data_IF_517669728108
#
_entry.id   IF_517669728108
#
_cell.length_a   1.000
_cell.length_b   1.000
_cell.length_c   1.000
_cell.angle_alpha   90.00
_cell.angle_beta   90.00
_cell.angle_gamma   90.00
#
_symmetry.space_group_name_H-M   'P 1'
#
loop_
_entity.id
_entity.type
_entity.pdbx_description
1 polymer ?
#
# COMPACT_ATOMS: atom_id res chain seq x y z
N UNK A 1 18.94 3.84 4.03
CA UNK A 1 17.94 2.98 3.44
C UNK A 1 17.75 1.95 4.64
N UNK A 2 16.30 1.44 4.66
CA UNK A 2 15.94 0.63 5.57
C UNK A 2 15.83 -1.15 4.61
N UNK A 3 16.60 -1.22 5.04
CA UNK A 3 16.17 -2.66 4.14
C UNK A 3 14.60 -3.93 4.32
N UNK A 4 13.99 -3.49 3.61
CA UNK A 4 13.16 -4.67 4.00
C UNK A 4 12.31 -5.47 3.41
N UNK A 5 11.19 -6.72 3.70
CA UNK A 5 11.31 -7.59 2.94
C UNK A 5 9.80 -8.01 3.24
N UNK A 6 8.90 -7.98 2.20
CA UNK A 6 7.30 -8.22 2.34
C UNK A 6 7.28 -9.48 2.86
N UNK A 7 6.42 -10.30 3.69
CA UNK A 7 5.81 -11.28 3.85
C UNK A 7 5.34 -12.31 2.97
N UNK A 8 4.87 -11.79 2.28
CA UNK A 8 4.21 -12.49 0.45
C UNK A 8 5.45 -13.33 0.32
N UNK A 9 6.80 -12.57 0.19
CA UNK A 9 7.79 -13.22 -0.47
C UNK A 9 8.26 -14.61 0.22
N UNK A 10 7.90 -14.86 1.32
CA UNK A 10 8.51 -16.34 2.45
C UNK A 10 6.64 -17.31 2.62
N UNK A 11 7.48 -18.50 2.43
CA UNK A 11 6.34 -18.98 3.33
C UNK A 11 6.36 -19.69 4.92
N UNK A 12 5.09 -19.86 5.25
CA UNK A 12 5.49 -20.35 6.69
C UNK A 12 3.77 -19.69 7.79
N UNK A 13 4.18 -19.49 8.79
CA UNK A 13 3.13 -19.21 9.43
C UNK A 13 3.42 -17.31 9.73
N UNK A 14 2.91 -16.26 10.09
CA UNK A 14 3.46 -15.13 9.91
C UNK A 14 4.34 -14.70 11.30
N UNK A 15 4.17 -15.48 12.29
CA UNK A 15 5.43 -15.73 13.48
C UNK A 15 6.64 -16.35 13.08
N UNK A 16 6.91 -17.61 12.43
CA UNK A 16 7.75 -17.99 11.52
C UNK A 16 8.46 -16.97 10.70
N UNK A 17 7.58 -16.46 9.49
CA UNK A 17 7.80 -15.13 8.91
C UNK A 17 8.78 -14.21 9.85
N UNK A 18 8.41 -13.47 10.75
CA UNK A 18 8.91 -12.46 11.02
C UNK A 18 10.39 -12.65 12.12
N UNK A 19 10.42 -13.63 12.36
CA UNK A 19 11.57 -14.55 13.09
C UNK A 19 12.57 -14.83 12.21
N UNK A 20 12.22 -15.23 10.88
CA UNK A 20 13.37 -15.68 10.18
C UNK A 20 13.66 -14.25 9.20
N UNK A 21 12.68 -13.03 9.01
CA UNK A 21 12.92 -12.24 8.77
C UNK A 21 14.27 -11.15 9.42
N UNK A 22 13.87 -11.50 11.13
CA UNK A 22 14.83 -10.90 12.17
C UNK A 22 16.26 -11.36 11.61
N UNK A 23 16.12 -13.01 11.66
CA UNK A 23 17.41 -13.57 11.76
C UNK A 23 18.15 -13.20 10.50
N UNK A 24 17.53 -13.15 9.24
CA UNK A 24 17.96 -12.60 7.87
C UNK A 24 18.34 -11.09 8.34
N UNK A 25 18.50 -10.70 9.71
CA UNK A 25 19.15 -9.22 9.40
C UNK A 25 18.27 -8.16 8.68
N UNK A 26 16.75 -7.99 8.34
CA UNK A 26 16.33 -7.08 7.59
C UNK A 26 16.21 -6.16 8.92
N UNK A 27 16.13 -4.77 8.86
CA UNK A 27 15.00 -3.91 9.73
C UNK A 27 13.85 -3.95 9.31
N UNK A 28 13.00 -3.64 8.43
CA UNK A 28 11.82 -3.75 8.23
C UNK A 28 11.22 -5.19 7.40
N UNK A 29 9.87 -4.86 7.97
CA UNK A 29 8.84 -6.02 7.09
C UNK A 29 7.55 -5.09 6.80
N UNK A 30 7.36 -5.36 5.41
CA UNK A 30 5.56 -5.38 4.49
C UNK A 30 4.73 -6.50 5.23
N UNK A 31 3.53 -6.11 5.86
CA UNK A 31 3.23 -7.20 6.67
C UNK A 31 1.90 -7.14 5.29
N UNK A 32 1.67 -8.36 4.37
CA UNK A 32 0.49 -8.40 4.01
C UNK A 32 -0.76 -8.97 4.24
N UNK A 33 -1.68 -8.01 4.24
CA UNK A 33 -2.89 -8.76 5.15
C UNK A 33 -3.75 -10.08 4.80
N UNK A 34 -3.27 -10.91 3.89
CA UNK A 34 -3.91 -12.32 4.06
C UNK A 34 -2.66 -12.96 5.01
N UNK A 35 -1.10 -12.79 5.48
CA UNK A 35 -1.23 -13.22 6.49
C UNK A 35 -1.50 -12.85 8.04
N UNK A 36 -2.19 -11.84 8.50
CA UNK A 36 -2.52 -11.27 9.09
C UNK A 36 -4.05 -11.67 9.48
N UNK A 37 -5.00 -12.02 8.25
CA UNK A 37 -5.99 -12.94 8.56
C UNK A 37 -5.62 -14.32 8.62
N UNK A 38 -4.57 -14.93 8.46
CA UNK A 38 -4.46 -15.87 9.27
C UNK A 38 -3.74 -16.52 10.11
N UNK A 39 -3.23 -15.72 10.68
CA UNK A 39 -2.63 -15.40 11.98
C UNK A 39 -3.85 -15.47 13.37
N UNK A 40 -3.10 -16.57 14.17
CA UNK A 40 -4.15 -16.87 15.15
C UNK A 40 -4.31 -16.26 16.66
N UNK A 41 -3.60 -15.04 15.99
CA UNK A 41 -3.44 -13.97 17.25
C UNK A 41 -3.98 -12.56 16.50
N UNK A 42 -4.17 -11.14 17.23
CA UNK A 42 -4.76 -10.25 16.94
C UNK A 42 -3.80 -9.24 16.66
N UNK A 43 -3.91 -8.30 15.31
CA UNK A 43 -2.87 -7.25 15.26
C UNK A 43 -1.90 -6.27 16.63
N UNK A 44 -2.51 -6.03 17.35
CA UNK A 44 -1.76 -5.92 18.25
C UNK A 44 -0.48 -7.05 18.84
N UNK A 45 -1.06 -8.18 19.00
CA UNK A 45 0.30 -9.30 19.06
C UNK A 45 1.10 -9.33 17.93
N UNK A 46 0.71 -8.92 16.46
CA UNK A 46 2.07 -9.14 15.30
C UNK A 46 2.60 -7.85 15.62
N UNK A 47 2.16 -6.84 16.16
CA UNK A 47 2.96 -5.62 16.49
C UNK A 47 3.99 -5.50 17.37
N UNK A 48 3.50 -6.66 18.73
CA UNK A 48 4.08 -6.27 19.79
C UNK A 48 5.48 -6.99 19.51
N UNK A 49 5.10 -8.54 18.84
CA UNK A 49 6.24 -9.49 18.09
C UNK A 49 7.11 -8.90 17.16
N UNK A 50 6.90 -8.02 16.49
CA UNK A 50 7.57 -7.10 15.62
C UNK A 50 8.35 -6.15 16.32
N UNK A 51 8.02 -5.46 17.42
CA UNK A 51 8.86 -4.89 17.90
C UNK A 51 9.74 -5.48 19.19
N UNK A 52 9.51 -6.52 19.66
CA UNK A 52 10.11 -7.72 20.36
C UNK A 52 11.53 -8.17 19.68
N UNK A 53 11.14 -8.33 17.95
CA UNK A 53 12.51 -8.43 17.30
C UNK A 53 12.86 -7.04 16.44
N UNK A 54 12.74 -6.14 17.21
CA UNK A 54 13.36 -4.82 16.83
C UNK A 54 12.98 -4.53 15.02
N UNK A 55 11.99 -5.07 14.69
CA UNK A 55 11.13 -4.58 13.08
C UNK A 55 10.13 -3.63 12.79
N UNK A 56 10.41 -2.93 12.07
CA UNK A 56 10.06 -2.10 11.88
C UNK A 56 8.81 -2.37 10.88
N UNK A 57 7.48 -2.16 10.89
CA UNK A 57 6.32 -2.64 10.28
C UNK A 57 6.42 -1.42 9.19
N UNK A 58 7.00 -1.43 8.00
CA UNK A 58 7.31 -0.09 7.10
C UNK A 58 6.19 0.17 5.68
N UNK A 59 5.64 -1.12 6.31
CA UNK A 59 4.20 -0.89 4.92
C UNK A 59 3.06 -1.64 5.16
N UNK A 60 2.22 -1.41 5.12
CA UNK A 60 0.52 -2.03 5.10
C UNK A 60 0.29 -2.22 4.05
N UNK A 61 0.28 -3.91 3.44
CA UNK A 61 -0.18 -4.14 1.76
C UNK A 61 -1.03 -4.92 1.56
N UNK A 62 -2.11 -5.63 0.63
CA UNK A 62 -2.36 -4.52 -0.27
C UNK A 62 -3.92 -3.82 -0.01
N UNK A 63 -3.67 -2.72 -0.29
CA UNK A 63 -5.18 -1.87 -1.21
C UNK A 63 -5.70 -2.05 -1.54
N UNK A 64 -7.09 -2.83 -2.44
CA UNK A 64 -7.21 -2.67 -4.14
C UNK A 64 -8.15 -2.15 -4.11
N UNK A 65 -8.63 -1.75 -5.28
CA UNK A 65 -9.86 -1.34 -5.91
C UNK A 65 -10.13 0.05 -5.13
N UNK A 66 -9.59 0.94 -5.30
CA UNK A 66 -9.80 2.06 -4.42
C UNK A 66 -10.36 3.19 -5.28
N UNK A 67 -9.88 3.74 -6.52
CA UNK A 67 -9.95 5.08 -7.29
C UNK A 67 -11.08 4.39 -8.33
N UNK A 68 -11.61 5.57 -8.67
CA UNK A 68 -12.52 5.93 -10.17
C UNK A 68 -13.83 4.87 -9.52
N UNK A 69 -13.99 4.37 -8.90
CA UNK A 69 -15.49 3.69 -8.30
C UNK A 69 -16.58 4.14 -8.20
N UNK A 70 -17.83 3.92 -9.02
CA UNK A 70 -19.20 4.18 -8.37
C UNK A 70 -19.32 4.28 -7.23
N UNK A 71 -20.59 5.15 -7.29
CA UNK A 71 -21.50 4.67 -6.23
C UNK A 71 -22.38 3.45 -6.27
N UNK A 72 -22.35 2.84 -5.26
CA UNK A 72 -22.04 3.03 -3.77
C UNK A 72 -20.40 2.42 -3.03
N UNK A 73 -20.04 1.82 -4.15
CA UNK A 73 -18.58 1.23 -4.16
C UNK A 73 -17.49 2.36 -3.46
N UNK A 74 -17.74 3.46 -4.49
CA UNK A 74 -16.21 4.00 -3.44
C UNK A 74 -16.88 4.74 -2.24
N UNK A 75 -18.06 4.62 -1.75
CA UNK A 75 -18.63 5.02 -0.23
C UNK A 75 -18.02 3.90 0.18
N UNK A 76 -18.14 2.40 0.30
CA UNK A 76 -17.92 1.41 0.90
C UNK A 76 -15.94 1.13 0.56
N UNK A 77 -15.42 1.67 -0.17
CA UNK A 77 -13.93 1.94 -0.26
C UNK A 77 -13.51 3.16 0.93
N UNK A 78 -14.07 3.85 0.50
CA UNK A 78 -13.80 4.95 1.65
C UNK A 78 -13.58 4.27 3.53
N UNK A 79 -15.10 3.69 3.52
CA UNK A 79 -15.15 2.87 4.53
C UNK A 79 -14.36 1.73 5.10
N UNK A 80 -13.72 1.19 3.74
CA UNK A 80 -13.13 -0.07 4.25
C UNK A 80 -11.60 0.11 4.84
N UNK A 81 -11.07 2.01 4.00
CA UNK A 81 -9.90 2.67 4.19
C UNK A 81 -9.78 3.13 5.45
N UNK A 82 -10.71 3.37 6.22
CA UNK A 82 -11.20 3.63 7.82
C UNK A 82 -10.58 2.57 8.61
N UNK A 83 -11.32 1.57 8.30
CA UNK A 83 -10.82 0.16 9.08
C UNK A 83 -9.33 -0.28 9.02
N UNK A 84 -9.07 -0.01 7.55
CA UNK A 84 -7.72 -0.27 7.49
C UNK A 84 -6.58 0.41 8.24
N UNK A 85 -7.03 1.99 8.56
CA UNK A 85 -6.24 2.71 9.33
C UNK A 85 -6.49 2.56 10.66
N UNK A 86 -7.47 2.12 11.19
CA UNK A 86 -7.39 1.35 12.63
C UNK A 86 -6.54 0.36 12.42
N UNK A 87 -6.33 -0.50 11.95
CA UNK A 87 -5.60 -1.96 12.46
C UNK A 87 -4.26 -1.70 12.03
N UNK A 88 -4.00 -0.14 11.46
CA UNK A 88 -2.36 0.02 10.78
C UNK A 88 -2.06 0.45 12.19
N UNK A 89 -2.61 1.22 12.81
CA UNK A 89 -2.67 1.64 14.32
C UNK A 89 -2.02 0.91 15.25
N UNK A 90 -2.93 -0.30 15.63
CA UNK A 90 -2.80 -1.69 16.08
C UNK A 90 -1.22 -2.21 15.86
N UNK A 91 -1.44 -2.28 14.20
CA UNK A 91 -0.06 -3.40 13.94
C UNK A 91 1.19 -1.94 14.21
N UNK A 92 1.17 -1.08 14.37
CA UNK A 92 2.32 -0.09 14.55
C UNK A 92 2.83 0.37 12.93
N UNK A 93 1.89 0.22 11.52
CA UNK A 93 2.26 0.28 10.30
C UNK A 93 1.90 2.55 10.37
N UNK A 94 2.81 2.73 9.33
CA UNK A 94 2.43 4.09 9.19
C UNK A 94 2.01 4.74 7.53
N UNK A 95 2.20 3.70 6.95
CA UNK A 95 2.41 3.35 5.47
C UNK A 95 1.36 2.61 4.82
N UNK A 96 0.22 2.68 4.09
CA UNK A 96 -0.79 1.56 2.95
C UNK A 96 -0.42 2.00 1.88
N UNK A 97 -0.15 0.60 1.33
CA UNK A 97 0.08 0.38 -0.25
C UNK A 97 -1.18 0.15 -0.65
N UNK A 98 -1.78 1.38 -1.84
CA UNK A 98 -3.03 1.31 -2.50
C UNK A 98 -2.54 0.77 -3.99
N UNK A 99 -2.78 -0.48 -4.81
CA UNK A 99 -2.55 -0.54 -5.74
C UNK A 99 -3.82 0.09 -7.07
N UNK A 100 -3.56 0.71 -8.30
CA UNK A 100 -4.07 0.66 -9.15
C UNK A 100 -5.47 -0.77 -8.74
N UNK A 101 -6.68 0.14 -9.21
CA UNK A 101 -7.68 -0.48 -9.54
C UNK A 101 -7.42 -1.52 -10.37
N UNK A 102 -7.75 -3.10 -10.70
CA UNK A 102 -8.09 -3.81 -11.79
C UNK A 102 -9.48 -4.10 -11.80
N UNK A 103 -10.76 -3.38 -10.93
CA UNK A 103 -12.14 -3.56 -10.94
C UNK A 103 -12.64 -3.46 -12.70
N UNK A 104 -13.82 -3.52 -13.08
CA UNK A 104 -14.44 -3.25 -14.25
C UNK A 104 -15.18 -2.20 -13.93
N UNK A 105 -15.50 -2.24 -12.84
CA UNK A 105 -16.44 -0.99 -12.37
C UNK A 105 -15.49 0.34 -12.21
N UNK A 106 -14.10 0.32 -12.36
CA UNK A 106 -13.75 1.97 -12.11
C UNK A 106 -13.80 2.45 -13.44
N UNK A 107 -13.79 3.45 -13.46
CA UNK A 107 -14.21 4.97 -13.89
C UNK A 107 -12.41 5.11 -14.76
N UNK A 108 -12.18 5.58 -16.10
CA UNK A 108 -10.44 6.39 -16.56
C UNK A 108 -11.10 7.91 -16.23
N UNK A 109 -11.98 8.03 -15.51
CA UNK A 109 -11.98 10.03 -15.28
C UNK A 109 -11.43 10.36 -14.64
N UNK A 110 -9.83 10.90 -14.88
CA UNK A 110 -8.97 12.06 -14.08
C UNK A 110 -9.35 12.68 -13.05
N UNK A 111 -10.11 13.37 -13.17
CA UNK A 111 -10.58 14.18 -11.86
C UNK A 111 -11.45 13.40 -11.05
N UNK A 112 -12.07 12.16 -11.32
CA UNK A 112 -12.52 11.34 -10.30
C UNK A 112 -11.04 10.82 -9.32
N UNK A 113 -10.29 10.27 -10.56
CA UNK A 113 -9.29 9.61 -8.98
C UNK A 113 -8.24 10.31 -8.54
N UNK A 114 -8.24 11.74 -8.96
CA UNK A 114 -7.85 12.63 -8.36
C UNK A 114 -8.12 12.80 -7.51
N UNK A 115 -9.18 13.27 -7.18
CA UNK A 115 -10.27 14.00 -5.88
C UNK A 115 -10.42 12.25 -4.81
N UNK A 116 -10.16 11.61 -5.55
CA UNK A 116 -10.33 10.28 -4.42
C UNK A 116 -9.11 9.91 -4.17
N UNK A 117 -8.30 10.37 -4.19
CA UNK A 117 -6.40 10.45 -3.54
C UNK A 117 -6.22 11.60 -2.85
N UNK A 118 -6.96 12.30 -3.24
CA UNK A 118 -7.18 13.79 -2.62
C UNK A 118 -7.96 13.61 -0.69
N UNK A 119 -9.08 13.29 -1.14
CA UNK A 119 -10.16 12.88 0.01
C UNK A 119 -9.10 11.83 0.88
N UNK A 120 -8.99 10.87 -0.15
CA UNK A 120 -8.31 9.46 1.11
C UNK A 120 -6.91 10.15 1.73
N UNK A 121 -6.29 11.23 1.21
CA UNK A 121 -5.16 11.73 1.46
C UNK A 121 -5.70 12.56 2.82
N UNK A 122 -6.66 13.13 2.76
CA UNK A 122 -7.00 14.24 4.10
C UNK A 122 -7.34 13.47 5.23
N UNK A 123 -8.12 12.06 4.88
CA UNK A 123 -8.39 11.30 6.03
C UNK A 123 -7.44 10.13 6.74
N UNK A 124 -5.95 9.92 5.46
CA UNK A 124 -5.28 9.53 5.87
C UNK A 124 -4.10 10.44 7.29
N UNK A 125 -3.95 11.65 6.20
CA UNK A 125 -3.15 12.58 7.09
C UNK A 125 -3.60 13.11 8.39
N UNK A 126 -5.18 13.35 8.71
CA UNK A 126 -5.56 13.45 9.98
C UNK A 126 -5.32 12.38 11.08
N UNK A 127 -4.56 10.97 10.73
CA UNK A 127 -3.98 10.37 11.76
C UNK A 127 -2.75 9.75 11.41
N UNK A 128 -2.12 10.76 10.99
CA UNK A 128 -0.96 10.71 10.72
C UNK A 128 -0.08 9.49 9.90
N UNK A 129 -1.16 8.91 9.25
CA UNK A 129 -0.95 7.76 7.86
C UNK A 129 -0.16 8.46 6.98
N UNK A 130 0.11 7.50 5.88
CA UNK A 130 0.51 7.93 4.31
C UNK A 130 0.19 6.83 3.61
N UNK A 131 -0.06 7.35 2.13
CA UNK A 131 -0.54 6.58 1.46
C UNK A 131 0.68 6.50 0.01
N UNK A 132 0.90 4.94 0.09
CA UNK A 132 1.42 5.09 -1.18
C UNK A 132 0.57 4.31 -2.63
N UNK A 133 0.47 4.80 -3.59
CA UNK A 133 -0.05 4.32 -4.62
C UNK A 133 1.13 3.90 -5.62
N UNK A 134 0.75 2.66 -5.78
CA UNK A 134 1.46 1.97 -7.14
C UNK A 134 0.84 1.26 -8.39
N UNK A 135 1.38 1.99 -9.27
CA UNK A 135 0.67 1.31 -10.41
C UNK A 135 0.94 -0.30 -10.77
N UNK A 136 -0.01 -1.33 -10.91
CA UNK A 136 0.09 -2.59 -11.39
C UNK A 136 0.15 -2.68 -12.86
N UNK A 137 1.06 -3.08 -13.29
CA UNK A 137 1.20 -3.71 -14.43
C UNK A 137 0.16 -4.37 -15.53
N UNK A 138 -0.96 -4.65 -15.33
CA UNK A 138 -2.37 -5.30 -15.35
C UNK A 138 -3.54 -4.05 -14.27
N UNK A 139 -2.70 -2.95 -14.37
CA UNK A 139 -3.98 -1.93 -13.24
C UNK A 139 -5.55 -1.63 -14.70
N UNK A 140 -6.15 -1.08 -14.82
CA UNK A 140 -7.27 -1.10 -15.63
C UNK A 140 -7.30 -0.09 -16.22
N UNK A 141 -6.69 1.24 -15.49
CA UNK A 141 -6.71 2.64 -16.10
C UNK A 141 -5.13 3.10 -15.84
N UNK A 142 -4.61 2.70 -14.79
CA UNK A 142 -2.77 3.35 -14.31
C UNK A 142 -2.41 1.84 -14.31
N UNK A 143 -1.64 1.82 -15.19
CA UNK A 143 -0.56 0.66 -15.57
C UNK A 143 0.90 1.24 -15.61
N UNK A 144 1.40 2.45 -15.53
CA UNK A 144 2.35 3.19 -15.73
C UNK A 144 2.74 4.08 -14.28
N UNK A 145 3.89 3.91 -14.08
CA UNK A 145 4.63 4.38 -13.10
C UNK A 145 4.60 6.25 -13.23
N UNK A 146 4.63 6.89 -14.40
CA UNK A 146 4.38 7.63 -14.52
C UNK A 146 3.04 8.61 -14.52
N UNK A 147 1.93 7.33 -14.43
CA UNK A 147 0.93 8.19 -14.58
C UNK A 147 0.48 7.98 -13.26
N UNK A 148 0.99 7.34 -12.17
CA UNK A 148 0.37 6.88 -11.05
C UNK A 148 1.35 8.00 -10.14
N UNK A 149 2.70 8.94 -11.03
CA UNK A 149 2.92 9.83 -10.55
C UNK A 149 2.33 11.32 -11.04
N UNK A 150 1.76 11.41 -11.87
CA UNK A 150 0.79 12.19 -12.14
C UNK A 150 0.19 12.69 -11.54
N UNK A 151 -1.02 11.55 -10.90
CA UNK A 151 -2.05 11.70 -10.14
C UNK A 151 -1.55 12.04 -9.11
N UNK A 152 -0.44 11.36 -8.50
CA UNK A 152 -0.37 11.57 -6.55
C UNK A 152 0.15 13.25 -7.29
N UNK A 153 0.83 13.96 -7.76
CA UNK A 153 1.12 15.11 -8.07
C UNK A 153 -0.34 16.14 -8.03
N UNK A 154 -0.95 15.57 -9.19
CA UNK A 154 -2.43 16.26 -9.37
C UNK A 154 -3.03 16.36 -7.38
N UNK A 155 -3.26 15.25 -6.75
CA UNK A 155 -3.66 15.19 -5.82
C UNK A 155 -3.37 16.20 -4.81
N UNK A 156 -1.88 16.54 -5.06
CA UNK A 156 -1.30 17.62 -4.13
C UNK A 156 -1.49 17.48 -2.38
N UNK A 157 -1.41 16.46 -2.18
CA UNK A 157 -1.50 16.12 -0.36
C UNK A 157 -0.34 15.69 -0.11
N UNK A 158 0.23 15.94 1.33
CA UNK A 158 1.56 15.40 1.78
C UNK A 158 1.49 14.15 2.35
N UNK A 159 0.05 13.67 2.42
CA UNK A 159 0.12 12.36 2.96
C UNK A 159 0.15 11.48 1.61
N UNK A 160 -0.16 11.92 0.44
CA UNK A 160 -0.04 10.72 -0.45
C UNK A 160 1.48 11.08 -1.34
N UNK A 161 1.88 9.46 -1.71
CA UNK A 161 3.35 9.33 -2.42
C UNK A 161 2.88 8.26 -3.51
N UNK A 162 3.98 8.31 -3.79
CA UNK A 162 4.16 6.93 -5.18
C UNK A 162 4.99 6.00 -4.49
N UNK A 163 4.59 4.67 -4.52
CA UNK A 163 5.13 3.74 -4.98
C UNK A 163 5.77 2.82 -5.70
N UNK A 164 7.21 2.46 -5.98
CA UNK A 164 7.80 1.81 -7.60
C UNK A 164 7.71 0.54 -7.37
N UNK A 165 7.54 -0.23 -7.74
CA UNK A 165 7.60 -1.69 -8.12
C UNK A 165 8.46 -1.68 -9.52
N UNK A 166 9.68 -2.44 -9.33
CA UNK A 166 11.02 -2.47 -10.52
C UNK A 166 9.80 -3.54 -11.51
N UNK A 167 9.14 -4.81 -11.21
CA UNK A 167 8.47 -5.87 -11.90
C UNK A 167 7.54 -5.02 -12.45
N UNK A 168 6.60 -4.28 -12.15
CA UNK A 168 5.42 -3.64 -12.58
C UNK A 168 5.94 -2.75 -14.33
N UNK A 169 7.24 -1.77 -13.69
CA UNK A 169 7.72 -1.07 -14.70
C UNK A 169 8.28 -1.92 -15.89
N UNK A 170 9.41 -3.11 -15.44
CA UNK A 170 9.61 -3.70 -16.44
C UNK A 170 8.92 -4.87 -17.40
N UNK A 171 7.88 -5.46 -16.81
CA UNK A 171 6.42 -6.05 -17.87
C UNK A 171 6.26 -5.31 -18.59
N UNK A 172 6.12 -3.90 -17.95
CA UNK A 172 5.55 -2.90 -19.11
C UNK A 172 6.63 -2.29 -20.45
N UNK A 173 8.16 -2.74 -19.85
CA UNK A 173 9.07 -1.75 -21.02
C UNK A 173 9.47 -0.66 -20.23
N UNK A 174 8.18 -0.01 -19.85
CA UNK A 174 8.77 1.34 -18.95
C UNK A 174 10.02 1.86 -18.99
N UNK A 175 10.73 2.92 -19.77
CA UNK A 175 11.84 2.74 -19.79
C UNK A 175 12.43 3.39 -18.13
N UNK A 176 13.84 2.89 -17.53
CA UNK A 176 13.90 3.31 -16.41
C UNK A 176 14.58 4.60 -15.99
N UNK A 177 14.95 5.67 -17.42
CA UNK A 177 15.18 6.59 -17.37
C UNK A 177 13.86 8.21 -16.67
N UNK A 178 12.85 6.92 -16.88
CA UNK A 178 11.73 7.61 -16.39
C UNK A 178 11.49 7.87 -15.29
N UNK A 179 12.31 7.30 -14.31
CA UNK A 179 12.25 7.92 -12.73
C UNK A 179 13.41 8.52 -12.89
N UNK A 180 13.94 9.84 -13.52
CA UNK A 180 14.49 11.04 -13.44
C UNK A 180 13.15 11.91 -13.00
N UNK A 181 12.31 12.03 -13.67
CA UNK A 181 11.08 12.81 -13.68
C UNK A 181 10.27 12.87 -12.69
N UNK A 182 10.82 11.92 -11.23
CA UNK A 182 9.75 11.87 -10.60
C UNK A 182 10.46 12.50 -9.24
#
# INVERSE_FOLDING_TARGET
MLMSIATVSISGSLDAKLRAIHDARFQGVEIFENDLLSFGGSAPDVGALMRDLGLTCTCFQPFRDFEGMPEPQRRRAFERAERKFDLMHELGASLLLVCSSVSPASSNDRGRIVDDFRELGERAGARGLRIGFEALAWGRHVADHREAWSIVREADHPAIGLILDSFHSFARNIPIDSLREI
#
